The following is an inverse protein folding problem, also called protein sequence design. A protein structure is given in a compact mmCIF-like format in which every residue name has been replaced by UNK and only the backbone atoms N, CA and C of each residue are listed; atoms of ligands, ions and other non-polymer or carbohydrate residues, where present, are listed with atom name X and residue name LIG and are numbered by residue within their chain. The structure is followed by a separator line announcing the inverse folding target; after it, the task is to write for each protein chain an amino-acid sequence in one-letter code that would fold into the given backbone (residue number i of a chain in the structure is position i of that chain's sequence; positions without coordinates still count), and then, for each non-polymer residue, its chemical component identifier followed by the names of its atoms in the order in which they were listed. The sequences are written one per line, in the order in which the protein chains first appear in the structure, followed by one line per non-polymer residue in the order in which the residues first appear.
data_IF_293673457577
#
_entry.id   IF_293673457577
#
_cell.length_a   1.000
_cell.length_b   1.000
_cell.length_c   1.000
_cell.angle_alpha   90.00
_cell.angle_beta   90.00
_cell.angle_gamma   90.00
#
_symmetry.space_group_name_H-M   'P 1'
#
loop_
_entity.id
_entity.type
_entity.pdbx_description
1 polymer ?
#
# COMPACT_ATOMS: atom_id res chain seq x y z
N UNK A 1 7.66 21.69 37.40
CA UNK A 1 7.10 20.12 36.97
C UNK A 1 8.52 19.69 37.26
N UNK A 2 8.63 18.75 38.43
CA UNK A 2 9.73 17.72 38.71
C UNK A 2 10.22 16.96 37.54
N UNK A 3 11.46 16.95 37.16
CA UNK A 3 11.94 15.85 35.84
C UNK A 3 10.95 14.41 36.05
N UNK A 4 11.05 13.78 36.97
CA UNK A 4 10.47 12.67 36.94
C UNK A 4 8.76 13.11 36.90
N UNK A 5 8.26 13.70 36.68
CA UNK A 5 6.52 13.95 36.57
C UNK A 5 6.44 14.63 35.29
N UNK A 6 7.41 15.02 34.51
CA UNK A 6 7.81 15.13 32.82
C UNK A 6 7.48 14.30 32.09
N UNK A 7 8.56 13.11 33.16
CA UNK A 7 8.88 11.89 32.02
C UNK A 7 7.96 10.80 32.59
N UNK A 8 6.77 10.72 32.83
CA UNK A 8 5.88 9.96 33.28
C UNK A 8 4.99 10.30 32.84
N UNK A 9 4.84 11.96 32.51
CA UNK A 9 3.55 12.75 32.00
C UNK A 9 4.13 12.00 30.37
N UNK A 10 5.25 12.17 29.59
CA UNK A 10 5.60 11.88 28.46
C UNK A 10 4.82 10.42 28.40
N UNK A 11 5.42 9.76 29.40
CA UNK A 11 5.64 8.12 28.74
C UNK A 11 3.90 7.68 28.60
N UNK A 12 3.03 8.41 29.87
CA UNK A 12 1.22 8.22 29.63
C UNK A 12 0.38 8.63 28.57
N UNK A 13 1.17 9.97 28.13
CA UNK A 13 1.27 10.55 26.65
C UNK A 13 1.45 9.67 25.46
N UNK A 14 2.38 8.94 25.25
CA UNK A 14 3.02 7.97 24.11
C UNK A 14 2.13 6.99 24.28
N UNK A 15 1.66 6.25 25.43
CA UNK A 15 0.96 4.79 25.78
C UNK A 15 -0.77 4.95 25.45
N UNK A 16 -1.27 6.27 26.16
CA UNK A 16 -2.47 6.97 25.39
C UNK A 16 -2.48 6.88 23.90
N UNK A 17 -1.89 8.12 23.08
CA UNK A 17 -1.73 7.76 21.74
C UNK A 17 -1.55 6.23 21.24
N UNK A 18 -1.22 5.25 21.30
CA UNK A 18 -1.49 4.18 20.74
C UNK A 18 -2.84 3.45 20.86
N UNK A 19 -3.74 3.86 21.37
CA UNK A 19 -5.11 3.18 21.33
C UNK A 19 -6.25 3.43 20.51
N UNK A 20 -5.73 4.62 19.52
CA UNK A 20 -6.67 5.06 18.38
C UNK A 20 -5.49 4.88 17.48
N UNK A 21 -5.17 3.89 17.29
CA UNK A 21 -4.63 3.27 16.04
C UNK A 21 -5.08 2.18 15.42
N UNK A 22 -6.30 2.51 14.63
CA UNK A 22 -6.70 1.16 14.24
C UNK A 22 -5.87 0.48 12.79
N UNK A 23 -4.38 0.60 13.10
CA UNK A 23 -3.72 -0.46 12.41
C UNK A 23 -3.35 -1.37 13.41
N UNK A 24 -3.53 -2.87 12.66
CA UNK A 24 -3.63 -3.87 13.94
C UNK A 24 -3.21 -5.56 13.49
N UNK A 25 -1.63 -5.38 13.51
CA UNK A 25 -1.12 -6.75 14.04
C UNK A 25 -1.22 -7.62 12.29
N UNK A 26 -0.43 -7.01 11.36
CA UNK A 26 -0.17 -7.59 10.12
C UNK A 26 0.84 -8.30 10.11
N UNK A 27 1.04 -9.64 9.99
CA UNK A 27 1.89 -10.78 10.01
C UNK A 27 1.82 -11.16 8.83
N UNK A 28 3.96 -12.02 8.70
CA UNK A 28 3.62 -12.41 7.51
C UNK A 28 4.35 -13.39 8.30
N UNK A 29 4.31 -15.02 7.72
CA UNK A 29 5.02 -16.32 8.14
C UNK A 29 5.36 -16.95 7.14
N UNK A 30 6.13 -17.93 7.10
CA UNK A 30 6.07 -19.33 6.53
C UNK A 30 6.60 -18.94 4.78
N UNK A 31 8.10 -17.76 5.24
CA UNK A 31 8.03 -17.25 3.62
C UNK A 31 9.28 -18.65 3.08
N UNK A 32 8.64 -18.82 1.97
CA UNK A 32 9.05 -19.92 1.26
C UNK A 32 9.61 -19.43 -0.21
N UNK A 33 10.77 -19.98 -0.60
CA UNK A 33 11.01 -20.37 -2.15
C UNK A 33 10.62 -21.65 -2.94
N UNK A 34 9.60 -20.86 -3.73
CA UNK A 34 8.52 -22.42 -4.41
C UNK A 34 9.12 -22.31 -6.16
N UNK A 35 8.12 -23.21 -6.53
CA UNK A 35 7.98 -23.03 -8.42
C UNK A 35 9.05 -23.86 -8.75
N UNK A 36 9.05 -24.58 -9.76
CA UNK A 36 10.23 -25.09 -10.92
C UNK A 36 10.84 -24.38 -11.23
N UNK A 37 10.70 -23.58 -11.61
CA UNK A 37 11.80 -22.50 -11.70
C UNK A 37 12.50 -21.29 -10.64
N UNK A 38 11.92 -21.76 -9.84
CA UNK A 38 12.57 -21.01 -8.14
C UNK A 38 11.69 -19.55 -8.65
N UNK A 39 11.38 -19.47 -8.97
CA UNK A 39 11.27 -17.62 -9.69
C UNK A 39 9.79 -17.06 -8.07
N UNK A 40 9.04 -18.15 -7.55
CA UNK A 40 8.27 -18.18 -6.76
C UNK A 40 8.60 -17.71 -5.12
N UNK A 41 7.40 -16.44 -4.60
CA UNK A 41 7.67 -16.63 -3.46
C UNK A 41 6.18 -16.91 -2.55
N UNK A 42 6.25 -17.99 -1.52
CA UNK A 42 5.16 -18.29 -0.77
C UNK A 42 5.20 -17.74 0.36
N UNK A 43 4.27 -17.33 0.88
CA UNK A 43 4.25 -17.16 2.53
C UNK A 43 2.66 -17.01 2.69
N UNK A 44 2.40 -16.81 4.06
CA UNK A 44 1.27 -16.27 4.96
C UNK A 44 0.62 -15.05 5.20
N UNK A 45 -0.24 -14.53 5.22
CA UNK A 45 -0.48 -12.76 5.68
C UNK A 45 -1.84 -13.46 6.29
N UNK A 46 -1.87 -12.57 7.76
CA UNK A 46 -2.81 -12.33 8.76
C UNK A 46 -3.26 -10.99 8.73
N UNK A 47 -4.01 -10.50 9.20
CA UNK A 47 -4.12 -9.05 9.83
C UNK A 47 -5.53 -8.68 10.27
N UNK A 48 -5.41 -7.96 11.52
CA UNK A 48 -6.99 -7.75 12.69
C UNK A 48 -7.25 -6.58 11.70
N UNK A 49 -8.95 -6.69 11.81
CA UNK A 49 -9.76 -5.24 11.80
C UNK A 49 -9.90 -5.28 10.24
N UNK A 50 -9.82 -5.75 9.57
CA UNK A 50 -9.96 -5.74 7.90
C UNK A 50 -11.43 -5.27 7.42
N UNK A 51 -12.22 -4.33 6.53
CA UNK A 51 -12.79 -3.87 6.45
C UNK A 51 -13.35 -3.64 4.51
N UNK A 52 -14.30 -3.97 4.24
CA UNK A 52 -14.84 -3.97 3.21
C UNK A 52 -16.03 -3.50 2.81
N UNK A 53 -16.70 -2.52 3.14
CA UNK A 53 -18.13 -2.04 2.59
C UNK A 53 -18.64 -1.29 1.13
N UNK A 54 -19.91 -1.29 1.20
CA UNK A 54 -20.29 -1.01 0.01
C UNK A 54 -20.54 0.75 -0.02
N UNK A 55 -20.68 1.41 1.31
CA UNK A 55 -20.93 2.97 1.17
C UNK A 55 -19.69 3.69 0.22
N UNK A 56 -20.15 5.21 -0.20
CA UNK A 56 -19.19 5.79 -0.76
C UNK A 56 -18.41 6.68 0.86
N UNK A 57 -17.34 6.59 0.39
CA UNK A 57 -16.52 6.92 -0.57
C UNK A 57 -15.73 5.70 -1.15
N UNK A 58 -16.23 4.53 -0.66
CA UNK A 58 -15.98 2.77 -1.30
C UNK A 58 -14.46 2.72 -0.90
N UNK A 59 -13.51 3.54 -0.32
CA UNK A 59 -12.27 3.03 0.41
C UNK A 59 -12.67 1.90 1.03
N UNK A 60 -11.52 0.92 1.66
CA UNK A 60 -11.10 -0.21 2.18
C UNK A 60 -9.99 -0.24 2.91
N UNK A 61 -10.17 -1.11 3.61
CA UNK A 61 -8.91 -1.79 3.57
C UNK A 61 -8.22 -2.30 2.79
N UNK A 62 -6.96 -2.20 3.38
CA UNK A 62 -6.06 -3.28 1.88
C UNK A 62 -4.31 -3.34 2.89
N UNK A 63 -3.98 -4.29 2.30
CA UNK A 63 -2.23 -4.37 2.41
C UNK A 63 -1.25 -4.36 1.83
N UNK A 64 -0.48 -3.65 1.73
CA UNK A 64 0.25 -3.82 0.45
C UNK A 64 1.59 -4.27 0.81
N UNK A 65 2.21 -5.31 0.23
CA UNK A 65 2.94 -6.27 0.11
C UNK A 65 4.04 -6.16 -0.95
N UNK A 66 5.41 -6.46 -0.39
CA UNK A 66 6.55 -6.42 -1.24
C UNK A 66 7.41 -7.59 -0.96
N UNK A 67 8.34 -7.34 -1.60
CA UNK A 67 9.05 -8.47 -1.60
C UNK A 67 10.82 -8.28 -1.95
N UNK A 68 11.45 -8.47 -0.92
CA UNK A 68 13.04 -8.39 -1.23
C UNK A 68 13.90 -9.48 -1.01
N UNK A 69 15.20 -9.59 -1.84
CA UNK A 69 15.83 -10.72 -2.16
C UNK A 69 17.47 -10.35 -1.93
N UNK A 70 18.64 -11.16 -1.37
CA UNK A 70 19.40 -10.58 -1.40
C UNK A 70 20.48 -12.71 -1.82
N UNK A 71 21.41 -12.75 -2.42
CA UNK A 71 21.87 -13.99 -2.58
C UNK A 71 22.67 -14.34 -1.25
N UNK A 72 22.22 -15.96 -0.84
CA UNK A 72 23.07 -15.64 0.80
C UNK A 72 24.56 -15.64 0.75
N UNK A 73 25.20 -16.37 -0.20
CA UNK A 73 26.79 -16.84 0.13
C UNK A 73 27.82 -15.43 -0.10
N UNK A 74 27.33 -15.01 -1.33
CA UNK A 74 28.02 -13.69 -1.96
C UNK A 74 27.99 -12.91 -0.74
N UNK A 75 26.56 -12.45 0.17
CA UNK A 75 26.10 -11.43 0.38
C UNK A 75 25.61 -10.33 -0.80
N UNK A 76 25.06 -9.18 0.01
CA UNK A 76 25.11 -8.22 -1.51
C UNK A 76 23.90 -7.29 -0.66
N UNK A 77 23.45 -6.05 -1.36
CA UNK A 77 22.55 -5.05 -1.30
C UNK A 77 21.13 -6.38 -1.44
N UNK A 78 20.30 -5.62 -0.60
CA UNK A 78 18.95 -5.76 -1.03
C UNK A 78 17.95 -5.65 -2.25
N UNK A 79 17.83 -6.45 -2.83
CA UNK A 79 17.50 -5.77 -4.15
C UNK A 79 15.54 -5.84 -3.79
N UNK A 80 14.85 -5.34 -4.25
CA UNK A 80 13.60 -4.70 -4.32
C UNK A 80 12.79 -5.56 -5.72
N UNK A 81 12.21 -6.84 -5.55
CA UNK A 81 11.49 -7.67 -6.35
C UNK A 81 10.83 -6.83 -6.99
N UNK A 82 10.35 -7.16 -9.05
CA UNK A 82 9.06 -6.64 -9.56
C UNK A 82 8.44 -8.46 -9.24
N UNK A 83 7.27 -8.22 -9.63
CA UNK A 83 5.95 -8.79 -9.73
C UNK A 83 5.14 -9.30 -10.89
N UNK A 84 5.15 -10.33 -11.31
CA UNK A 84 4.44 -10.13 -12.52
C UNK A 84 3.17 -9.49 -12.91
N UNK A 85 2.80 -8.87 -13.83
CA UNK A 85 1.74 -7.89 -14.27
C UNK A 85 0.71 -8.96 -14.88
N UNK A 86 1.01 -10.46 -15.21
CA UNK A 86 -0.20 -11.36 -15.54
C UNK A 86 -0.84 -12.33 -14.13
N UNK A 87 -2.24 -11.17 -13.77
CA UNK A 87 -2.41 -11.47 -12.39
C UNK A 87 -2.71 -13.07 -11.74
N UNK A 88 -2.97 -14.00 -13.10
CA UNK A 88 -2.95 -15.26 -12.94
C UNK A 88 -2.09 -16.06 -12.46
N UNK A 89 -1.00 -15.39 -12.66
CA UNK A 89 0.35 -16.32 -12.27
C UNK A 89 0.51 -16.07 -10.66
N UNK A 90 -0.25 -15.11 -10.02
CA UNK A 90 -0.23 -15.32 -8.17
C UNK A 90 -1.04 -16.08 -7.90
N UNK A 91 -1.24 -16.50 -6.54
CA UNK A 91 -2.25 -17.23 -5.90
C UNK A 91 -2.88 -16.44 -4.42
N UNK A 92 -3.81 -16.87 -4.08
CA UNK A 92 -4.51 -15.85 -2.66
C UNK A 92 -5.52 -17.10 -2.20
N UNK A 93 -5.37 -16.80 -1.04
CA UNK A 93 -6.52 -17.86 -0.09
C UNK A 93 -7.57 -17.13 -0.19
N UNK A 94 -8.71 -17.90 0.04
CA UNK A 94 -10.11 -17.50 -0.18
C UNK A 94 -10.94 -16.37 0.20
N UNK A 95 -10.01 -15.78 1.20
CA UNK A 95 -10.79 -14.91 2.27
C UNK A 95 -9.97 -13.50 1.24
N UNK A 96 -9.24 -13.36 0.68
CA UNK A 96 -7.98 -12.21 0.09
C UNK A 96 -7.97 -12.12 -1.33
N UNK A 97 -8.05 -10.94 -2.24
CA UNK A 97 -8.17 -10.52 -3.76
C UNK A 97 -7.28 -9.28 -3.40
N UNK A 98 -6.59 -9.52 -5.11
CA UNK A 98 -6.33 -8.03 -5.27
C UNK A 98 -7.74 -6.70 -4.72
N UNK A 99 -6.84 -5.64 -4.44
CA UNK A 99 -7.35 -4.52 -3.91
C UNK A 99 -7.38 -3.76 -5.23
N UNK A 100 -6.56 -3.58 -5.90
CA UNK A 100 -5.57 -3.02 -7.35
C UNK A 100 -4.68 -3.80 -8.46
N UNK A 101 -4.92 -4.23 -10.07
CA UNK A 101 -4.08 -4.59 -10.40
C UNK A 101 -2.73 -4.13 -10.33
N UNK A 102 -1.79 -5.56 -10.66
CA UNK A 102 0.06 -4.87 -10.66
C UNK A 102 -0.51 -4.68 -12.05
N UNK A 103 0.35 -3.64 -12.05
CA UNK A 103 1.00 -2.77 -13.21
C UNK A 103 2.44 -1.83 -12.94
N UNK A 104 2.60 -1.97 -14.59
CA UNK A 104 4.61 -1.30 -14.71
C UNK A 104 4.05 -0.01 -14.55
N UNK A 105 2.92 0.69 -14.33
CA UNK A 105 2.69 2.24 -14.43
C UNK A 105 3.02 2.77 -12.82
N UNK A 106 3.23 4.22 -13.06
CA UNK A 106 3.34 4.56 -11.48
C UNK A 106 2.23 5.24 -10.94
N UNK A 107 1.97 5.95 -9.96
CA UNK A 107 0.46 6.61 -9.36
C UNK A 107 0.05 7.60 -10.97
N UNK A 108 0.61 8.27 -11.16
CA UNK A 108 1.06 9.45 -12.64
C UNK A 108 0.36 8.16 -14.08
N UNK A 109 0.55 7.05 -14.20
CA UNK A 109 0.67 6.02 -15.39
C UNK A 109 1.64 6.68 -16.52
N UNK A 110 2.71 6.60 -15.86
CA UNK A 110 4.27 6.84 -16.71
C UNK A 110 5.02 5.16 -16.27
N UNK A 111 5.21 4.83 -17.51
CA UNK A 111 5.71 3.23 -17.53
C UNK A 111 6.97 3.37 -16.44
N UNK A 112 7.13 1.79 -16.61
CA UNK A 112 8.88 1.95 -15.98
C UNK A 112 8.51 0.41 -14.94
N UNK A 113 9.28 0.56 -13.86
CA UNK A 113 9.55 -0.69 -12.66
C UNK A 113 8.45 -0.38 -11.78
N UNK A 114 7.43 -0.60 -12.02
CA UNK A 114 6.41 -0.09 -10.37
C UNK A 114 5.80 -0.97 -9.72
N UNK A 115 6.02 -2.19 -10.93
CA UNK A 115 5.32 -3.48 -10.49
C UNK A 115 5.80 -4.39 -9.11
N UNK A 116 6.51 -3.35 -8.24
CA UNK A 116 7.02 -3.29 -7.00
C UNK A 116 6.63 -4.01 -5.93
N UNK A 117 5.13 -4.41 -5.79
CA UNK A 117 4.55 -5.22 -4.91
C UNK A 117 2.81 -5.05 -5.03
N UNK A 118 2.55 -6.13 -4.53
CA UNK A 118 0.39 -6.16 -4.32
C UNK A 118 -0.23 -5.59 -3.30
N UNK A 119 -1.40 -4.71 -4.00
CA UNK A 119 -1.94 -4.40 -2.89
C UNK A 119 -3.19 -5.36 -2.63
N UNK A 120 -3.62 -5.97 -1.64
CA UNK A 120 -4.46 -7.19 -0.97
C UNK A 120 -5.58 -6.29 -0.06
N UNK A 121 -6.73 -6.98 -0.51
CA UNK A 121 -8.11 -6.66 0.49
C UNK A 121 -9.02 -8.07 1.11
N UNK A 122 -9.80 -8.02 1.63
CA UNK A 122 -10.77 -8.96 1.74
C UNK A 122 -11.31 -9.33 0.41
N UNK A 123 -12.10 -10.48 -0.02
CA UNK A 123 -12.55 -10.43 -1.01
C UNK A 123 -13.92 -10.61 -1.11
N UNK A 124 -14.55 -10.54 0.15
CA UNK A 124 -16.24 -9.98 0.45
C UNK A 124 -16.50 -9.11 1.02
N UNK A 125 -17.59 -8.65 1.39
CA UNK A 125 -18.12 -7.40 1.91
C UNK A 125 -18.18 -7.78 3.53
N UNK A 126 -17.69 -7.12 4.68
CA UNK A 126 -17.64 -6.90 5.89
C UNK A 126 -16.71 -6.09 6.57
N UNK A 127 -16.84 -6.68 7.92
CA UNK A 127 -15.39 -6.25 8.59
C UNK A 127 -15.27 -7.52 9.17
N UNK A 128 -13.93 -7.16 10.29
CA UNK A 128 -13.37 -8.44 11.54
C UNK A 128 -12.21 -8.66 10.06
N UNK A 129 -11.42 -9.75 11.46
CA UNK A 129 -10.16 -10.39 10.93
C UNK A 129 -9.74 -10.94 10.33
N UNK A 130 -8.56 -11.14 9.44
CA UNK A 130 -8.21 -11.61 8.15
C UNK A 130 -7.48 -13.15 8.86
N UNK A 131 -7.77 -14.17 9.05
CA UNK A 131 -7.31 -15.58 9.64
C UNK A 131 -6.23 -15.61 8.35
N UNK A 132 -4.97 -16.67 8.95
CA UNK A 132 -4.29 -16.72 8.04
C UNK A 132 -4.17 -17.30 6.03
N UNK A 133 -3.75 -16.44 5.46
CA UNK A 133 -4.27 -16.90 3.92
C UNK A 133 -2.81 -17.27 3.38
N UNK A 134 -2.52 -18.22 2.78
CA UNK A 134 -1.64 -18.32 1.90
C UNK A 134 -1.83 -17.40 0.53
N UNK A 135 0.20 -16.74 -0.10
CA UNK A 135 -0.02 -15.97 -0.78
C UNK A 135 1.14 -16.44 -1.73
N UNK A 136 1.13 -16.68 -2.93
CA UNK A 136 2.42 -17.24 -3.87
C UNK A 136 2.45 -16.07 -4.77
N UNK A 137 3.42 -15.21 -4.63
CA UNK A 137 3.46 -14.25 -5.99
C UNK A 137 5.09 -14.46 -6.80
N UNK A 138 4.37 -14.42 -7.88
CA UNK A 138 5.58 -14.62 -9.03
C UNK A 138 6.36 -13.41 -9.21
N UNK A 139 7.69 -13.68 -9.04
CA UNK A 139 8.83 -12.43 -9.48
C UNK A 139 9.34 -12.54 -10.53
N UNK A 140 9.42 -12.02 -11.37
CA UNK A 140 9.83 -11.79 -13.33
C UNK A 140 11.63 -10.46 -12.75
N UNK A 141 11.95 -10.28 -11.66
CA UNK A 141 13.26 -9.35 -11.45
C UNK A 141 13.27 -8.85 -10.46
N UNK A 142 13.94 -7.80 -10.40
CA UNK A 142 14.18 -6.26 -9.32
C UNK A 142 14.26 -4.62 -10.08
N UNK A 143 14.13 -4.46 -9.14
CA UNK A 143 14.00 -2.46 -9.28
C UNK A 143 15.12 -2.37 -10.05
N UNK A 144 16.48 -3.03 -9.92
CA UNK A 144 17.55 -2.37 -10.42
C UNK A 144 18.49 -3.42 -11.36
N UNK A 145 17.65 -4.39 -12.10
CA UNK A 145 17.72 -5.24 -12.97
C UNK A 145 18.31 -6.65 -12.51
N UNK A 146 18.40 -6.57 -11.68
CA UNK A 146 18.70 -8.04 -10.76
C UNK A 146 17.84 -9.28 -10.85
N UNK A 147 18.24 -10.40 -11.51
CA UNK A 147 17.55 -11.88 -11.76
C UNK A 147 17.42 -12.53 -10.55
N UNK A 148 16.43 -13.12 -10.10
CA UNK A 148 16.43 -14.18 -9.35
C UNK A 148 16.83 -15.39 -9.23
N UNK A 149 17.87 -15.62 -10.06
CA UNK A 149 18.76 -17.19 -10.74
C UNK A 149 18.00 -18.39 -9.69
N UNK A 150 17.61 -19.06 -10.88
CA UNK A 150 17.45 -21.07 -9.94
C UNK A 150 18.19 -21.13 -9.59
N UNK A 151 19.71 -21.17 -10.09
CA UNK A 151 20.73 -21.67 -9.49
C UNK A 151 21.85 -20.88 -8.37
N UNK A 152 20.80 -19.95 -7.94
CA UNK A 152 21.67 -19.43 -6.47
C UNK A 152 21.01 -19.23 -5.59
N UNK A 153 20.82 -19.35 -4.29
CA UNK A 153 19.99 -19.30 -2.96
C UNK A 153 19.83 -17.88 -2.83
N UNK A 154 18.79 -17.76 -1.81
CA UNK A 154 18.72 -15.85 -1.27
C UNK A 154 18.26 -16.17 -0.08
N UNK A 155 18.27 -14.71 0.60
CA UNK A 155 17.57 -14.61 1.85
C UNK A 155 16.53 -13.74 0.68
N UNK A 156 15.28 -13.97 2.14
CA UNK A 156 14.18 -13.75 1.13
C UNK A 156 13.68 -12.78 2.29
N UNK A 157 12.78 -11.55 2.36
CA UNK A 157 12.05 -10.90 3.22
C UNK A 157 10.77 -10.85 2.24
N UNK A 158 10.01 -10.86 2.74
CA UNK A 158 8.45 -10.18 2.46
C UNK A 158 8.14 -9.14 3.36
N UNK A 159 7.68 -8.40 3.17
CA UNK A 159 6.99 -6.72 3.86
C UNK A 159 5.77 -6.99 3.71
N UNK A 160 4.63 -6.25 4.77
CA UNK A 160 3.87 -6.00 4.55
C UNK A 160 3.66 -4.77 5.69
N UNK A 161 2.34 -3.81 4.91
CA UNK A 161 2.09 -2.93 5.04
C UNK A 161 0.41 -2.41 5.37
N UNK A 162 -0.18 -2.23 6.35
CA UNK A 162 -1.63 -2.29 6.38
C UNK A 162 -1.65 -0.60 5.79
N UNK A 163 -3.02 -0.60 4.85
CA UNK A 163 -2.92 0.77 4.15
C UNK A 163 -4.52 0.70 4.05
N UNK A 164 -5.23 2.19 3.53
CA UNK A 164 -6.43 2.07 2.99
C UNK A 164 -6.21 1.96 1.93
N UNK A 165 -7.10 1.28 1.00
CA UNK A 165 -6.85 1.53 -0.53
C UNK A 165 -8.34 3.00 -0.79
N UNK A 166 -8.00 4.30 -1.11
CA UNK A 166 -8.44 5.55 -1.44
C UNK A 166 -8.91 5.06 -2.79
N UNK A 167 -9.95 4.63 -3.02
CA UNK A 167 -10.55 4.40 -4.76
C UNK A 167 -10.35 5.66 -5.11
N UNK A 168 -10.20 5.73 -6.52
CA UNK A 168 -10.45 6.82 -7.48
C UNK A 168 -11.69 7.35 -7.82
N UNK A 169 -12.11 8.88 -7.69
CA UNK A 169 -12.96 9.07 -7.99
C UNK A 169 -13.20 10.98 -7.84
N UNK A 170 -13.77 11.50 -8.45
CA UNK A 170 -13.60 13.03 -8.47
C UNK A 170 -14.64 13.71 -7.14
N UNK A 171 -14.11 14.07 -6.04
CA UNK A 171 -14.03 15.17 -5.87
C UNK A 171 -14.04 16.56 -5.52
N UNK A 172 -14.81 17.40 -4.04
CA UNK A 172 -14.59 18.60 -4.55
C UNK A 172 -13.54 19.12 -3.40
N UNK A 173 -12.42 20.07 -3.36
CA UNK A 173 -11.91 20.81 -2.64
C UNK A 173 -12.09 22.49 -2.76
N UNK A 174 -12.29 23.11 -1.15
CA UNK A 174 -13.18 24.01 -0.85
C UNK A 174 -13.95 24.13 0.14
N UNK A 175 -14.44 25.38 0.58
CA UNK A 175 -15.52 25.50 1.32
C UNK A 175 -16.74 25.99 1.01
N UNK A 176 -16.88 26.54 -0.05
CA UNK A 176 -17.43 27.56 -0.83
C UNK A 176 -18.15 28.79 0.26
N UNK A 177 -17.15 29.44 1.03
CA UNK A 177 -17.22 30.53 1.73
C UNK A 177 -15.92 31.49 2.42
N UNK A 178 -14.77 31.00 2.04
CA UNK A 178 -13.78 31.51 2.94
C UNK A 178 -13.14 32.38 1.15
N UNK A 179 -12.96 33.31 1.86
CA UNK A 179 -12.23 34.48 0.68
C UNK A 179 -10.84 35.09 0.87
N UNK A 180 -10.13 34.20 1.18
CA UNK A 180 -8.37 34.12 1.63
C UNK A 180 -7.51 33.06 1.15
N UNK A 181 -8.21 31.54 0.90
CA UNK A 181 -7.83 30.21 0.51
C UNK A 181 -8.52 29.87 -0.83
N UNK A 182 -8.47 30.28 -2.15
CA UNK A 182 -9.49 29.90 -3.31
C UNK A 182 -8.99 28.90 -4.23
N UNK A 183 -9.60 28.01 -4.28
CA UNK A 183 -9.05 27.18 -5.18
C UNK A 183 -9.99 26.99 -6.80
N UNK A 184 -9.70 27.87 -7.59
CA UNK A 184 -10.63 28.03 -8.47
C UNK A 184 -10.12 27.61 -10.13
N UNK A 185 -11.05 27.51 -10.54
CA UNK A 185 -10.85 27.05 -12.07
C UNK A 185 -11.97 27.68 -12.63
N UNK A 186 -12.01 28.99 -13.21
CA UNK A 186 -13.49 29.75 -13.86
C UNK A 186 -13.85 31.42 -12.91
N UNK A 187 -14.87 31.77 -13.48
CA UNK A 187 -15.13 33.08 -12.91
C UNK A 187 -15.59 33.33 -11.93
N UNK A 188 -16.02 32.43 -11.17
CA UNK A 188 -16.15 32.99 -9.59
C UNK A 188 -15.20 32.30 -8.73
N UNK A 189 -14.85 32.77 -7.83
CA UNK A 189 -13.71 32.48 -6.98
C UNK A 189 -14.12 31.51 -5.77
N UNK A 190 -15.25 31.60 -5.09
CA UNK A 190 -15.68 30.70 -4.24
C UNK A 190 -16.11 29.53 -4.41
N UNK A 191 -16.52 29.07 -5.54
CA UNK A 191 -16.89 27.38 -5.36
C UNK A 191 -15.56 26.33 -5.21
N UNK A 192 -16.52 25.53 -4.89
CA UNK A 192 -15.43 24.37 -4.64
C UNK A 192 -15.00 23.54 -5.82
N UNK A 193 -13.44 23.63 -6.03
CA UNK A 193 -13.26 22.87 -7.36
C UNK A 193 -13.06 21.42 -7.41
N UNK A 194 -13.75 21.15 -8.64
CA UNK A 194 -14.22 19.57 -8.54
C UNK A 194 -12.96 18.52 -9.34
N UNK A 195 -12.47 18.53 -8.49
CA UNK A 195 -11.22 17.82 -8.88
C UNK A 195 -11.38 16.11 -9.84
N UNK A 196 -11.35 15.76 -10.87
CA UNK A 196 -11.96 14.97 -11.79
C UNK A 196 -10.95 13.88 -11.89
N UNK A 197 -9.73 13.66 -11.65
CA UNK A 197 -8.32 12.86 -11.49
C UNK A 197 -7.13 13.71 -11.33
N UNK A 198 -6.50 12.54 -11.36
CA UNK A 198 -4.62 13.18 -11.01
C UNK A 198 -3.88 14.05 -12.31
N UNK A 199 -4.60 14.56 -12.98
CA UNK A 199 -4.12 15.65 -13.88
C UNK A 199 -3.84 16.47 -13.26
N UNK A 200 -2.54 17.66 -14.23
CA UNK A 200 -2.30 19.03 -13.41
C UNK A 200 -3.50 19.50 -13.34
N UNK A 201 -3.64 20.33 -12.48
CA UNK A 201 -4.57 21.05 -12.15
C UNK A 201 -3.88 22.60 -12.60
N UNK A 202 -4.50 23.43 -13.54
CA UNK A 202 -4.03 24.80 -13.70
C UNK A 202 -5.14 25.51 -12.85
N UNK A 203 -4.58 25.88 -12.04
CA UNK A 203 -4.96 27.39 -10.95
C UNK A 203 -4.64 28.47 -11.61
N UNK A 204 -5.38 29.43 -12.09
CA UNK A 204 -4.96 30.66 -12.28
C UNK A 204 -4.14 31.34 -10.77
N UNK A 205 -2.87 31.96 -11.94
CA UNK A 205 -1.84 32.47 -10.70
C UNK A 205 -2.48 34.11 -10.65
N UNK A 206 -2.92 33.76 -9.33
CA UNK A 206 -4.12 35.04 -8.56
C UNK A 206 -4.60 35.18 -7.34
N UNK A 207 -4.04 34.50 -5.73
CA UNK A 207 -4.00 34.96 -4.70
C UNK A 207 -2.97 33.32 -4.11
N UNK A 208 -1.49 34.31 -3.52
CA UNK A 208 -0.84 33.36 -2.62
C UNK A 208 -1.50 32.79 -1.54
N UNK A 209 -0.88 31.90 -0.84
CA UNK A 209 -1.54 31.48 0.55
C UNK A 209 -0.97 32.36 1.37
#
# INVERSE_FOLDING_TARGET
MNKVGLHSFLFLSFLVFSIISSANNVVVNNVNRVGASRDQVEFQVSWDNSWYVNGIPRNHDAVWIFVKFRECEAGGPWHHALLSTTMGQHSFGPEITYATPITTLDRMGNPGNHNTGVMVRRNTLGTGDIVSQSITLQITGSTDGTAMADTAEYDIKVFAIEMVNIVEESFYIGDGLSYRHLFTQGTNPRLPLLVTGEGLLDLATGQSG
#
